data_IF_336414583223
#
_entry.id   IF_336414583223
#
_cell.length_a   1.000
_cell.length_b   1.000
_cell.length_c   1.000
_cell.angle_alpha   90.00
_cell.angle_beta   90.00
_cell.angle_gamma   90.00
#
_symmetry.space_group_name_H-M   'P 1'
#
loop_
_entity.id
_entity.type
_entity.pdbx_description
1 polymer ?
#
# COMPACT_ATOMS: atom_id res chain seq x y z
N UNK A 1 51.80 -1.56 1.54
CA UNK A 1 51.08 -0.34 1.86
C UNK A 1 50.22 0.22 0.70
N UNK A 2 49.03 -0.41 0.30
CA UNK A 2 48.03 -0.11 -0.61
C UNK A 2 46.61 0.50 0.49
N UNK A 3 46.30 1.77 0.65
CA UNK A 3 45.30 2.25 0.89
C UNK A 3 44.02 1.80 0.09
N UNK A 4 43.20 1.03 1.14
CA UNK A 4 41.88 0.96 0.92
C UNK A 4 41.27 2.27 1.04
N UNK A 5 40.51 3.20 -0.07
CA UNK A 5 39.67 3.96 0.38
C UNK A 5 38.18 3.31 0.04
N UNK A 6 37.78 3.95 1.47
CA UNK A 6 36.48 4.05 2.23
C UNK A 6 35.62 4.63 0.70
N UNK A 7 34.76 4.73 0.36
CA UNK A 7 33.81 5.43 -0.05
C UNK A 7 32.79 5.45 0.85
N UNK A 8 32.77 6.29 1.71
CA UNK A 8 31.93 6.82 2.08
C UNK A 8 30.47 7.31 1.30
N UNK A 9 29.48 6.47 0.57
CA UNK A 9 28.31 7.00 0.50
C UNK A 9 27.79 8.19 1.05
N UNK A 10 27.53 9.37 0.48
CA UNK A 10 26.79 10.52 1.35
C UNK A 10 25.39 9.90 1.70
N UNK A 11 25.32 10.31 2.73
CA UNK A 11 24.08 10.47 3.70
C UNK A 11 23.27 10.92 2.61
N UNK A 12 21.93 10.49 2.43
CA UNK A 12 20.32 10.71 1.63
C UNK A 12 20.13 12.11 2.42
N UNK A 13 20.40 13.10 2.07
CA UNK A 13 19.96 14.45 2.72
C UNK A 13 18.08 14.03 2.43
N UNK A 14 17.57 13.23 3.38
CA UNK A 14 16.20 13.51 3.88
C UNK A 14 15.32 14.41 3.37
N UNK A 15 15.32 15.01 2.29
CA UNK A 15 14.27 15.99 1.53
C UNK A 15 12.87 15.87 1.79
N UNK A 16 12.75 16.66 3.18
CA UNK A 16 11.59 16.79 3.59
C UNK A 16 10.59 17.42 2.64
N UNK A 17 9.41 16.64 2.83
CA UNK A 17 8.65 16.73 1.25
C UNK A 17 7.71 18.06 1.68
N UNK A 18 8.11 19.45 1.21
CA UNK A 18 6.84 20.60 1.24
C UNK A 18 5.65 20.11 0.64
N UNK A 19 4.85 20.36 1.68
CA UNK A 19 2.92 20.13 1.48
C UNK A 19 2.73 21.99 1.43
N UNK A 20 1.23 21.55 0.61
CA UNK A 20 0.49 22.81 0.72
C UNK A 20 0.70 23.65 -0.83
N UNK A 21 1.88 23.34 -1.60
CA UNK A 21 2.35 23.80 -2.60
C UNK A 21 1.64 23.85 -4.38
N UNK A 22 1.12 22.79 -4.04
CA UNK A 22 0.32 22.37 -5.61
C UNK A 22 -0.42 23.59 -5.62
N UNK A 23 -1.38 24.07 -6.79
CA UNK A 23 -2.37 25.03 -6.78
C UNK A 23 -4.00 24.17 -6.68
N UNK A 24 -4.60 24.96 -6.19
CA UNK A 24 -5.94 24.24 -6.01
C UNK A 24 -6.95 23.85 -6.90
N UNK A 25 -6.71 23.94 -8.67
CA UNK A 25 -7.15 23.67 -9.53
C UNK A 25 -6.82 22.38 -10.05
N UNK A 26 -5.42 22.06 -9.41
CA UNK A 26 -4.43 20.92 -9.89
C UNK A 26 -4.85 19.88 -8.87
N UNK A 27 -4.82 20.46 -7.76
CA UNK A 27 -5.07 19.35 -6.45
C UNK A 27 -6.60 18.57 -6.89
N UNK A 28 -7.51 19.17 -6.95
CA UNK A 28 -8.96 19.12 -7.46
C UNK A 28 -9.17 18.03 -8.04
N UNK A 29 -8.22 18.49 -9.23
CA UNK A 29 -8.04 17.33 -10.74
C UNK A 29 -7.81 15.92 -10.05
N UNK A 30 -6.71 16.08 -9.53
CA UNK A 30 -5.55 14.92 -8.67
C UNK A 30 -6.58 14.23 -7.88
N UNK A 31 -7.24 15.03 -6.79
CA UNK A 31 -8.21 14.45 -6.19
C UNK A 31 -9.55 13.55 -6.47
N UNK A 32 -10.12 14.00 -7.77
CA UNK A 32 -11.28 14.15 -8.19
C UNK A 32 -10.66 12.46 -9.11
N UNK A 33 -9.54 12.35 -9.95
CA UNK A 33 -8.93 11.41 -10.38
C UNK A 33 -8.66 10.35 -9.15
N UNK A 34 -7.98 10.62 -8.76
CA UNK A 34 -7.77 9.21 -7.34
C UNK A 34 -9.05 8.71 -6.20
N UNK A 35 -10.22 9.89 -6.38
CA UNK A 35 -11.09 9.46 -6.28
C UNK A 35 -12.00 8.39 -6.97
N UNK A 36 -12.10 8.37 -8.38
CA UNK A 36 -12.64 7.64 -9.10
C UNK A 36 -11.90 6.64 -9.31
N UNK A 37 -10.30 6.36 -9.33
CA UNK A 37 -9.62 5.27 -9.68
C UNK A 37 -10.04 4.02 -8.43
N UNK A 38 -9.99 5.04 -7.35
CA UNK A 38 -10.69 4.03 -5.68
C UNK A 38 -11.45 3.48 -6.05
N UNK A 39 -13.06 4.09 -6.77
CA UNK A 39 -14.02 3.75 -6.92
C UNK A 39 -13.96 2.87 -8.11
N UNK A 40 -13.60 2.62 -9.33
CA UNK A 40 -13.46 1.61 -10.18
C UNK A 40 -12.71 0.48 -9.99
N UNK A 41 -11.32 0.74 -9.17
CA UNK A 41 -10.84 -0.63 -7.91
C UNK A 41 -11.97 -1.23 -7.42
N UNK A 42 -12.51 -0.82 -6.19
CA UNK A 42 -13.63 -1.26 -5.48
C UNK A 42 -14.49 -2.14 -6.53
N UNK A 43 -14.91 -1.21 -7.75
CA UNK A 43 -15.92 -2.26 -8.47
C UNK A 43 -15.48 -3.39 -9.23
N UNK A 44 -14.24 -3.30 -9.02
CA UNK A 44 -13.43 -4.90 -10.32
C UNK A 44 -13.08 -5.80 -9.06
N UNK A 45 -13.12 -5.41 -7.44
CA UNK A 45 -11.93 -6.25 -6.71
C UNK A 45 -12.89 -7.52 -6.68
N UNK A 46 -12.25 -8.35 -6.76
CA UNK A 46 -12.24 -10.36 -6.58
C UNK A 46 -12.47 -10.31 -5.11
N UNK A 47 -12.84 -11.83 -5.09
CA UNK A 47 -13.11 -12.34 -3.93
C UNK A 47 -11.55 -12.88 -3.70
N UNK A 48 -10.54 -13.07 -3.98
CA UNK A 48 -9.23 -13.55 -4.03
C UNK A 48 -8.48 -12.15 -3.68
N UNK A 49 -9.16 -10.89 -3.61
CA UNK A 49 -8.04 -9.48 -3.43
C UNK A 49 -7.90 -9.47 -1.84
N UNK A 50 -6.55 -9.06 -1.84
CA UNK A 50 -6.05 -8.67 -0.36
C UNK A 50 -5.37 -10.44 0.24
N UNK A 51 -5.41 -11.37 -0.54
CA UNK A 51 -4.74 -12.77 -0.19
C UNK A 51 -3.60 -13.07 0.12
N UNK A 52 -3.04 -11.71 -0.49
CA UNK A 52 -1.15 -11.68 -0.71
C UNK A 52 -0.73 -11.09 0.22
N UNK A 53 -1.75 -9.80 0.71
CA UNK A 53 -1.00 -8.81 1.50
C UNK A 53 -0.82 -9.32 3.07
N UNK A 54 -0.29 -10.58 3.18
CA UNK A 54 0.29 -11.35 4.19
C UNK A 54 1.50 -10.74 5.18
N UNK A 55 1.37 -10.65 6.24
CA UNK A 55 2.05 -10.32 7.36
C UNK A 55 3.78 -10.28 7.09
N UNK A 56 3.86 -11.79 6.55
CA UNK A 56 5.39 -12.25 6.30
C UNK A 56 5.77 -11.97 5.12
N UNK A 57 4.51 -12.12 4.03
CA UNK A 57 5.39 -11.28 2.32
C UNK A 57 5.58 -9.86 2.94
N UNK A 58 4.95 -9.12 3.33
CA UNK A 58 4.73 -7.50 3.67
C UNK A 58 6.38 -7.41 4.02
N UNK A 59 6.26 -7.87 5.03
CA UNK A 59 7.84 -7.74 5.94
C UNK A 59 9.05 -8.01 4.82
N UNK A 60 8.74 -9.13 4.66
CA UNK A 60 9.76 -9.61 3.24
C UNK A 60 10.33 -8.54 2.18
N UNK A 61 8.84 -7.99 1.76
CA UNK A 61 9.42 -7.05 0.56
C UNK A 61 9.66 -5.66 0.96
N UNK A 62 9.22 -4.94 2.14
CA UNK A 62 9.70 -3.99 3.01
C UNK A 62 10.96 -4.13 3.20
N UNK A 63 11.33 -5.19 3.89
CA UNK A 63 13.13 -5.43 4.37
C UNK A 63 14.00 -5.56 3.01
N UNK A 64 13.69 -6.05 2.06
CA UNK A 64 14.18 -6.22 0.68
C UNK A 64 14.05 -4.79 0.10
N UNK A 65 13.66 -4.08 0.34
CA UNK A 65 13.13 -2.59 -0.29
C UNK A 65 14.40 -1.89 1.06
N UNK A 66 14.55 -2.34 2.26
CA UNK A 66 15.38 -1.60 2.98
C UNK A 66 17.00 -1.90 2.36
N UNK A 67 17.06 -3.28 2.09
CA UNK A 67 18.47 -3.59 2.57
C UNK A 67 18.96 -3.20 0.55
N UNK A 68 17.86 -2.95 -0.05
CA UNK A 68 18.57 -2.36 -1.47
C UNK A 68 18.32 -0.32 -1.41
N UNK A 69 17.97 0.12 0.12
CA UNK A 69 18.00 1.20 -0.30
C UNK A 69 16.96 1.84 -1.34
N UNK A 70 15.87 1.68 -1.19
CA UNK A 70 14.88 1.97 -2.13
C UNK A 70 13.88 3.01 -1.60
N UNK A 71 13.23 4.13 -1.99
CA UNK A 71 12.61 4.58 -2.03
C UNK A 71 10.88 3.65 -1.25
N UNK A 72 10.44 4.15 0.03
CA UNK A 72 9.58 3.78 0.83
C UNK A 72 8.45 3.43 -0.01
N UNK A 73 7.67 4.47 -0.67
CA UNK A 73 7.28 3.89 -1.98
C UNK A 73 6.89 2.70 -2.82
N UNK A 74 8.12 2.30 -3.35
CA UNK A 74 8.70 1.08 -3.70
C UNK A 74 7.95 0.12 -3.55
N UNK A 75 8.23 -0.42 -1.97
CA UNK A 75 7.40 -1.09 -1.34
C UNK A 75 6.17 -1.77 -1.42
N UNK A 76 5.79 -0.55 -1.15
CA UNK A 76 4.40 -0.78 -1.09
C UNK A 76 3.42 -1.00 -2.63
N UNK A 77 4.11 0.07 -3.36
CA UNK A 77 3.98 -0.33 -5.37
C UNK A 77 4.24 -2.03 -5.66
N UNK A 78 5.52 -2.70 -5.38
CA UNK A 78 5.58 -4.05 -5.40
C UNK A 78 4.43 -4.54 -4.98
N UNK A 79 3.99 -4.66 -3.84
CA UNK A 79 3.07 -5.57 -3.13
C UNK A 79 1.74 -5.40 -4.17
N UNK A 80 1.06 -3.95 -4.21
CA UNK A 80 0.36 -3.92 -5.02
C UNK A 80 0.21 -4.08 -6.50
N UNK A 81 1.46 -4.08 -7.24
CA UNK A 81 1.78 -4.73 -8.44
C UNK A 81 1.36 -6.59 -7.99
N UNK A 82 2.03 -7.38 -6.84
CA UNK A 82 1.83 -8.46 -6.76
C UNK A 82 0.94 -9.15 -6.55
N UNK A 83 -0.21 -8.18 -5.96
CA UNK A 83 -1.31 -8.89 -5.39
C UNK A 83 -2.12 -8.97 -7.06
N UNK A 84 -2.15 -8.02 -7.16
CA UNK A 84 -3.06 -8.00 -8.88
C UNK A 84 -2.71 -8.36 -10.11
N UNK A 85 -1.14 -8.52 -10.18
CA UNK A 85 -0.44 -10.08 -11.14
C UNK A 85 -1.27 -11.26 -10.07
N UNK A 86 -1.01 -11.71 -9.02
CA UNK A 86 -1.15 -13.07 -8.90
C UNK A 86 -2.91 -13.32 -8.99
N UNK A 87 -3.81 -12.23 -8.83
CA UNK A 87 -5.18 -12.64 -8.68
C UNK A 87 -5.66 -12.62 -9.95
N UNK A 88 -4.90 -11.87 -11.02
CA UNK A 88 -5.32 -12.18 -12.15
C UNK A 88 -4.65 -12.94 -12.97
N UNK A 89 -3.36 -13.55 -12.40
CA UNK A 89 -3.02 -14.91 -13.61
C UNK A 89 -3.82 -16.22 -12.41
N UNK A 90 -4.10 -16.38 -11.43
CA UNK A 90 -4.73 -17.57 -10.80
C UNK A 90 -6.15 -17.59 -11.34
N UNK A 91 -6.74 -16.51 -11.74
CA UNK A 91 -8.27 -16.48 -12.59
C UNK A 91 -8.28 -16.38 -14.20
N UNK A 92 -7.03 -16.59 -14.71
CA UNK A 92 -6.65 -17.35 -16.12
C UNK A 92 -5.93 -18.60 -16.00
N UNK A 93 -5.35 -19.21 -15.17
CA UNK A 93 -5.24 -20.12 -14.66
C UNK A 93 -6.32 -21.50 -14.62
N UNK A 94 -7.08 -20.74 -13.87
CA UNK A 94 -8.66 -21.64 -13.28
C UNK A 94 -9.59 -21.42 -14.87
N UNK A 95 -9.29 -20.09 -15.91
CA UNK A 95 -10.32 -20.48 -16.90
C UNK A 95 -9.66 -21.14 -17.49
N UNK A 96 -8.46 -21.23 -17.87
CA UNK A 96 -7.96 -22.23 -18.46
C UNK A 96 -7.93 -23.89 -18.73
N UNK A 97 -7.97 -24.01 -17.12
CA UNK A 97 -8.11 -25.32 -16.69
C UNK A 97 -10.12 -26.07 -16.60
N UNK A 98 -10.91 -24.85 -16.86
CA UNK A 98 -12.63 -25.69 -17.02
C UNK A 98 -12.87 -26.58 -18.02
N UNK A 99 -12.86 -27.57 -16.96
CA UNK A 99 -12.98 -29.08 -18.32
C UNK A 99 -11.98 -30.26 -17.00
N UNK A 100 -10.76 -29.93 -16.66
CA UNK A 100 -10.22 -31.24 -16.04
C UNK A 100 -10.57 -30.95 -14.65
N UNK A 101 -11.13 -32.00 -14.09
CA UNK A 101 -11.24 -32.41 -12.69
C UNK A 101 -10.33 -32.29 -11.36
N UNK A 102 -10.26 -32.68 -10.15
CA UNK A 102 -9.43 -32.73 -9.41
C UNK A 102 -7.92 -32.78 -9.44
N UNK A 103 -7.30 -33.00 -10.14
CA UNK A 103 -5.62 -33.13 -10.59
C UNK A 103 -5.45 -31.67 -11.30
N UNK A 104 -6.75 -30.70 -11.12
CA UNK A 104 -6.49 -28.81 -11.43
C UNK A 104 -5.83 -28.34 -10.98
N UNK A 105 -6.36 -28.45 -9.66
CA UNK A 105 -6.18 -27.04 -8.63
C UNK A 105 -4.63 -27.33 -8.02
N UNK A 106 -4.13 -29.16 -7.83
CA UNK A 106 -2.63 -29.23 -7.24
C UNK A 106 -1.62 -28.45 -8.71
N UNK A 107 -1.80 -28.79 -9.79
CA UNK A 107 -1.27 -28.06 -11.17
C UNK A 107 -0.98 -27.11 -11.08
N UNK A 108 -2.45 -26.14 -10.61
CA UNK A 108 -2.53 -24.25 -10.42
C UNK A 108 -1.13 -24.39 -9.19
N UNK A 109 -1.37 -24.87 -8.11
CA UNK A 109 -1.02 -24.58 -6.77
C UNK A 109 0.85 -24.75 -7.14
N UNK A 110 1.05 -26.20 -7.96
CA UNK A 110 2.51 -25.65 -8.08
C UNK A 110 3.22 -25.12 -9.21
N UNK A 111 1.78 -24.30 -10.21
CA UNK A 111 2.27 -23.64 -10.71
C UNK A 111 2.41 -22.62 -10.29
N UNK A 112 1.77 -21.37 -9.47
CA UNK A 112 1.59 -20.64 -8.85
C UNK A 112 3.06 -20.61 -7.93
N UNK A 113 3.55 -21.45 -7.08
CA UNK A 113 4.32 -21.78 -6.17
C UNK A 113 6.20 -21.75 -6.93
N UNK A 114 6.21 -22.11 -7.76
CA UNK A 114 6.93 -22.37 -8.72
C UNK A 114 7.48 -20.75 -8.93
N UNK A 115 6.75 -20.13 -9.38
CA UNK A 115 6.68 -18.43 -9.82
C UNK A 115 6.96 -17.86 -8.91
N UNK A 116 6.34 -17.73 -7.56
CA UNK A 116 6.11 -17.04 -6.46
C UNK A 116 7.33 -16.24 -6.02
N UNK A 117 8.53 -16.26 -5.82
CA UNK A 117 9.60 -16.18 -4.87
C UNK A 117 9.50 -14.94 -6.32
N UNK A 118 10.01 -15.58 -7.59
CA UNK A 118 10.24 -14.52 -8.79
C UNK A 118 9.19 -13.47 -9.22
N UNK A 119 8.49 -13.84 -8.88
CA UNK A 119 6.98 -12.60 -8.98
C UNK A 119 7.16 -11.76 -7.83
N UNK A 120 7.77 -11.44 -6.82
CA UNK A 120 7.98 -10.76 -5.48
C UNK A 120 8.95 -10.05 -6.37
N UNK A 121 9.88 -10.17 -6.54
CA UNK A 121 11.81 -10.31 -6.80
C UNK A 121 11.14 -8.93 -8.23
N UNK A 122 10.24 -9.72 -8.89
CA UNK A 122 10.15 -9.00 -10.59
C UNK A 122 9.03 -7.51 -10.27
N UNK A 123 8.23 -8.18 -9.24
CA UNK A 123 7.68 -6.68 -8.89
C UNK A 123 7.83 -5.72 -8.01
N UNK A 124 9.20 -5.76 -7.07
CA UNK A 124 10.27 -5.46 -6.56
C UNK A 124 11.10 -4.24 -7.91
N UNK A 125 11.33 -4.92 -8.72
CA UNK A 125 12.19 -4.74 -9.97
C UNK A 125 11.14 -3.22 -10.87
N UNK A 126 10.03 -3.57 -11.20
CA UNK A 126 9.20 -3.43 -11.74
C UNK A 126 8.35 -1.79 -11.14
N UNK A 127 8.46 -1.58 -9.69
CA UNK A 127 8.38 -0.69 -8.89
C UNK A 127 9.16 0.11 -8.65
N UNK A 128 10.16 -0.22 -8.76
CA UNK A 128 12.07 0.37 -8.55
C UNK A 128 12.04 1.40 -10.15
N UNK A 129 11.88 0.49 -10.78
CA UNK A 129 11.72 1.01 -12.47
C UNK A 129 11.02 2.52 -12.53
N UNK A 130 9.37 2.23 -11.90
CA UNK A 130 8.51 3.26 -11.89
C UNK A 130 9.16 4.04 -11.45
N UNK A 131 10.19 4.13 -10.00
CA UNK A 131 10.43 5.33 -9.13
C UNK A 131 11.28 6.10 -9.38
N UNK A 132 12.24 5.31 -10.20
CA UNK A 132 14.08 5.56 -11.08
C UNK A 132 12.91 6.84 -11.97
N UNK A 133 12.18 6.66 -13.00
CA UNK A 133 11.64 7.55 -13.95
C UNK A 133 11.11 8.49 -13.54
N UNK A 134 10.55 8.96 -11.98
CA UNK A 134 9.84 9.76 -11.46
C UNK A 134 11.23 10.32 -10.37
N UNK A 135 12.34 9.70 -10.25
CA UNK A 135 13.21 9.89 -9.50
C UNK A 135 14.74 9.50 -9.55
N UNK A 136 15.07 10.71 -10.15
CA UNK A 136 16.47 10.37 -10.77
C UNK A 136 17.99 9.87 -10.11
N UNK A 137 17.76 9.09 -9.19
CA UNK A 137 18.44 8.23 -7.81
C UNK A 137 19.58 7.09 -8.39
N UNK A 138 20.83 7.38 -8.52
CA UNK A 138 21.45 5.95 -9.54
C UNK A 138 21.49 4.71 -9.03
N UNK A 139 21.06 4.30 -7.59
CA UNK A 139 20.80 3.12 -6.95
C UNK A 139 20.57 2.22 -7.44
N UNK A 140 19.86 1.57 -8.35
CA UNK A 140 19.34 0.61 -9.21
C UNK A 140 20.32 -0.03 -10.31
N UNK A 141 21.60 -0.33 -10.06
CA UNK A 141 22.03 -1.56 -10.53
C UNK A 141 22.35 -2.98 -10.69
N UNK A 142 21.89 -3.33 -9.45
CA UNK A 142 22.61 -4.46 -9.03
C UNK A 142 21.33 -5.84 -9.22
N UNK A 143 19.84 -5.36 -9.78
CA UNK A 143 19.47 -6.09 -9.65
C UNK A 143 18.74 -6.76 -10.95
N UNK A 144 19.64 -6.06 -12.00
CA UNK A 144 18.97 -5.94 -14.15
C UNK A 144 19.56 -7.27 -14.00
N UNK A 145 19.86 -8.50 -14.04
CA UNK A 145 20.71 -9.29 -15.05
C UNK A 145 20.42 -10.83 -14.25
N UNK A 146 19.25 -11.13 -14.10
CA UNK A 146 18.52 -12.96 -14.52
C UNK A 146 18.03 -12.34 -15.50
N UNK A 147 18.17 -13.44 -16.17
CA UNK A 147 17.31 -13.65 -17.53
C UNK A 147 16.44 -13.97 -17.50
N UNK A 148 15.87 -14.73 -16.12
CA UNK A 148 14.55 -15.68 -16.02
C UNK A 148 13.55 -14.85 -15.24
N UNK A 149 14.36 -13.35 -14.57
CA UNK A 149 13.39 -12.18 -14.04
C UNK A 149 12.86 -11.26 -15.22
N UNK A 150 13.91 -11.30 -16.22
CA UNK A 150 12.93 -10.42 -17.53
C UNK A 150 11.64 -11.07 -17.68
N UNK A 151 11.81 -12.45 -18.14
CA UNK A 151 10.62 -13.06 -19.16
C UNK A 151 8.99 -13.00 -17.80
N UNK A 152 9.43 -12.89 -16.59
CA UNK A 152 8.42 -13.06 -15.60
C UNK A 152 8.39 -11.44 -15.42
N UNK A 153 9.18 -10.39 -15.93
CA UNK A 153 8.32 -9.18 -15.44
C UNK A 153 7.71 -8.62 -17.15
N UNK A 154 8.11 -9.19 -18.26
CA UNK A 154 7.27 -9.19 -19.27
C UNK A 154 5.93 -9.71 -19.22
N UNK A 155 5.77 -10.87 -18.21
CA UNK A 155 4.70 -11.83 -17.89
C UNK A 155 3.77 -11.13 -17.16
N UNK A 156 4.36 -10.44 -15.74
CA UNK A 156 3.16 -9.61 -14.72
C UNK A 156 2.79 -8.41 -16.04
N UNK A 157 3.55 -7.31 -17.01
CA UNK A 157 3.47 -6.07 -17.47
C UNK A 157 1.91 -6.93 -18.67
N UNK A 158 2.17 -7.75 -19.10
CA UNK A 158 0.50 -8.48 -20.04
C UNK A 158 -0.01 -8.62 -19.48
N UNK A 159 -0.34 -9.13 -18.68
CA UNK A 159 -1.01 -10.13 -17.71
C UNK A 159 -1.90 -8.77 -17.25
N UNK A 160 -0.95 -7.60 -16.53
CA UNK A 160 -1.56 -6.68 -15.80
C UNK A 160 -1.98 -5.64 -16.90
N UNK A 161 -1.58 -5.74 -18.22
CA UNK A 161 -2.20 -4.75 -19.65
C UNK A 161 -1.49 -3.68 -19.64
N UNK A 162 -0.23 -3.88 -19.06
CA UNK A 162 1.01 -2.45 -18.91
C UNK A 162 0.30 -1.34 -17.72
N UNK A 163 -0.91 -2.08 -16.86
CA UNK A 163 -1.57 -1.02 -15.79
C UNK A 163 -0.93 -1.11 -14.55
N UNK A 164 0.52 -0.60 -14.17
CA UNK A 164 1.20 -0.77 -13.23
C UNK A 164 1.41 0.20 -12.49
N UNK A 165 1.25 1.26 -13.31
CA UNK A 165 1.38 3.22 -12.72
C UNK A 165 0.14 3.32 -12.21
N UNK A 166 -0.30 2.19 -11.32
CA UNK A 166 -1.52 2.66 -10.33
C UNK A 166 -1.07 3.33 -8.97
N UNK A 167 -1.65 4.71 -8.40
CA UNK A 167 -1.60 4.88 -7.41
C UNK A 167 -1.54 4.01 -5.77
N UNK A 168 -0.40 3.72 -5.63
CA UNK A 168 -0.22 2.94 -4.37
C UNK A 168 -0.72 4.07 -3.28
N UNK A 169 -0.84 3.18 -2.02
CA UNK A 169 -1.58 3.86 -0.25
C UNK A 169 -0.84 5.17 -0.11
N UNK A 170 0.92 4.76 0.02
CA UNK A 170 1.34 6.07 0.01
C UNK A 170 1.13 7.21 -0.65
N UNK A 171 0.85 6.95 -1.92
CA UNK A 171 -0.04 8.32 -2.90
C UNK A 171 -1.28 8.70 -2.53
N UNK A 172 -2.12 8.04 -1.48
CA UNK A 172 -3.69 8.72 -1.44
C UNK A 172 -3.29 9.27 0.11
N UNK A 173 -2.36 8.96 1.50
CA UNK A 173 -1.65 9.51 2.16
C UNK A 173 -0.97 10.92 1.68
N UNK A 174 -0.51 11.21 0.94
CA UNK A 174 0.66 12.30 0.56
C UNK A 174 -1.05 13.43 -0.18
N UNK A 175 -1.13 13.00 -0.93
CA UNK A 175 -2.35 13.97 -1.33
C UNK A 175 -3.09 13.91 -0.85
N UNK A 176 -3.62 13.67 0.34
CA UNK A 176 -4.54 14.10 1.31
C UNK A 176 -3.98 15.04 2.64
N UNK A 177 -2.80 14.81 2.69
CA UNK A 177 -1.86 15.56 3.44
C UNK A 177 -1.63 17.25 2.47
N UNK A 178 -1.19 17.08 1.52
CA UNK A 178 -0.75 17.95 0.68
C UNK A 178 -2.44 18.76 0.50
N UNK A 179 -3.48 18.36 0.63
CA UNK A 179 -4.71 18.87 0.77
C UNK A 179 -4.83 20.11 2.05
N UNK A 180 -4.89 19.10 3.28
CA UNK A 180 -4.51 19.61 4.35
C UNK A 180 -3.45 20.57 4.84
N UNK A 181 -2.31 20.60 4.08
CA UNK A 181 -1.02 21.73 4.37
C UNK A 181 -1.62 22.56 3.44
N UNK A 182 -2.49 22.74 2.61
CA UNK A 182 -3.28 23.89 1.89
C UNK A 182 -4.29 24.84 2.67
N UNK A 183 -5.41 23.70 2.93
CA UNK A 183 -6.51 24.31 4.05
C UNK A 183 -5.82 24.99 4.97
N UNK A 184 -5.19 24.34 5.50
CA UNK A 184 -4.84 24.52 6.69
C UNK A 184 -3.33 25.16 7.15
N UNK A 185 -2.83 26.28 7.33
CA UNK A 185 -1.52 26.14 7.72
C UNK A 185 -0.77 25.97 8.88
N UNK A 186 -1.80 25.52 9.89
CA UNK A 186 -1.82 25.29 11.39
C UNK A 186 -1.26 23.91 11.54
N UNK A 187 -1.69 23.30 10.32
CA UNK A 187 -1.44 20.93 11.06
C UNK A 187 -0.37 21.29 10.42
N UNK A 188 0.68 20.59 10.88
CA UNK A 188 2.35 20.24 11.21
C UNK A 188 2.37 18.82 9.70
N UNK A 189 1.97 19.21 8.90
CA UNK A 189 2.01 18.14 7.97
C UNK A 189 3.53 17.10 7.61
N UNK A 190 3.96 18.30 7.86
CA UNK A 190 5.34 17.59 7.42
C UNK A 190 5.97 16.81 8.56
N UNK A 191 5.74 16.47 10.25
CA UNK A 191 5.65 16.05 10.69
C UNK A 191 4.78 15.00 11.08
N UNK A 192 3.41 15.29 10.75
CA UNK A 192 2.57 14.20 10.62
C UNK A 192 2.43 13.25 9.06
N UNK A 193 3.47 13.70 8.15
CA UNK A 193 3.89 12.64 6.97
C UNK A 193 4.56 11.36 7.68
N UNK A 194 5.68 12.42 8.01
CA UNK A 194 6.76 10.69 8.96
C UNK A 194 5.77 9.44 9.96
N UNK A 195 4.77 10.26 10.58
CA UNK A 195 4.10 9.33 11.64
C UNK A 195 3.28 8.42 10.80
N UNK A 196 2.80 9.48 9.19
CA UNK A 196 1.59 8.69 8.26
C UNK A 196 2.62 7.23 7.89
N UNK A 197 3.74 7.55 7.53
CA UNK A 197 4.67 6.56 6.81
C UNK A 197 4.98 5.53 7.61
N UNK A 198 5.09 5.74 9.01
CA UNK A 198 5.25 4.50 10.05
C UNK A 198 3.95 3.95 10.15
N UNK A 199 2.73 4.35 10.49
CA UNK A 199 1.40 4.15 10.72
C UNK A 199 1.12 3.45 9.28
N UNK A 200 1.06 3.85 8.45
CA UNK A 200 0.85 3.13 7.35
C UNK A 200 1.45 1.58 7.21
N UNK A 201 2.99 1.89 7.36
CA UNK A 201 3.84 0.59 7.65
C UNK A 201 3.23 -0.46 8.32
N UNK A 202 2.62 0.18 9.35
CA UNK A 202 2.20 -1.15 10.58
C UNK A 202 1.23 -1.56 9.86
N UNK A 203 -0.12 -0.78 9.17
CA UNK A 203 -1.69 -1.05 9.14
C UNK A 203 -1.16 -2.06 7.86
N UNK A 204 -0.25 -2.07 7.25
CA UNK A 204 0.34 -3.08 6.25
C UNK A 204 1.36 -4.11 6.65
N UNK A 205 1.78 -4.33 8.09
CA UNK A 205 2.21 -5.56 8.73
C UNK A 205 1.45 -6.23 9.26
N UNK A 206 0.13 -5.38 10.46
CA UNK A 206 -0.62 -6.00 10.96
C UNK A 206 -2.34 -5.82 9.80
N UNK A 207 -2.17 -6.30 8.73
CA UNK A 207 -3.20 -6.09 7.81
C UNK A 207 -4.45 -6.40 8.37
N UNK A 208 -4.17 -8.10 8.65
CA UNK A 208 -5.50 -8.82 8.80
C UNK A 208 -5.97 -8.76 10.09
N UNK A 209 -4.92 -8.22 11.58
CA UNK A 209 -5.75 -8.28 12.97
C UNK A 209 -6.63 -6.88 12.91
N UNK A 210 -5.67 -5.66 12.00
CA UNK A 210 -6.73 -4.58 11.87
C UNK A 210 -8.08 -4.77 11.29
N UNK A 211 -7.93 -4.93 10.21
CA UNK A 211 -9.23 -5.27 9.62
C UNK A 211 -10.10 -6.14 10.03
N UNK A 212 -9.45 -7.22 10.84
CA UNK A 212 -10.35 -8.30 11.49
C UNK A 212 -11.32 -7.75 12.45
N UNK A 213 -10.51 -6.91 13.32
CA UNK A 213 -11.12 -6.15 14.18
C UNK A 213 -11.99 -4.94 13.73
N UNK A 214 -12.05 -4.41 12.79
CA UNK A 214 -12.61 -3.13 11.97
C UNK A 214 -14.01 -4.18 11.56
N UNK A 215 -14.08 -4.93 11.08
CA UNK A 215 -15.59 -5.94 10.94
C UNK A 215 -15.79 -6.44 11.97
N UNK A 216 -14.77 -7.12 13.40
CA UNK A 216 -15.88 -7.04 14.03
C UNK A 216 -16.18 -6.21 14.74
N UNK A 217 -15.81 -4.87 14.68
CA UNK A 217 -16.37 -3.72 15.46
C UNK A 217 -17.75 -3.00 14.26
N UNK A 218 -17.66 -3.07 13.21
CA UNK A 218 -18.11 -3.01 12.19
C UNK A 218 -19.64 -3.16 12.10
N UNK A 219 -19.70 -5.01 12.40
CA UNK A 219 -20.80 -6.05 12.52
C UNK A 219 -20.99 -5.86 13.49
N UNK A 220 -20.62 -5.62 14.95
CA UNK A 220 -21.24 -5.88 16.44
C UNK A 220 -20.98 -7.66 16.39
N UNK A 221 -20.09 -8.61 15.83
CA UNK A 221 -20.32 -10.01 15.62
C UNK A 221 -18.56 -10.36 15.77
N UNK A 222 -18.36 -11.24 17.20
CA UNK A 222 -17.07 -11.72 17.34
C UNK A 222 -16.60 -12.78 16.38
N UNK A 223 -17.18 -13.32 15.69
CA UNK A 223 -17.03 -14.38 14.39
C UNK A 223 -17.32 -14.13 13.15
N UNK A 224 -17.19 -13.04 12.09
CA UNK A 224 -18.02 -13.08 11.13
C UNK A 224 -17.97 -13.70 10.15
N UNK A 225 -19.14 -13.85 9.79
CA UNK A 225 -19.50 -14.98 8.93
C UNK A 225 -18.45 -14.85 7.65
N UNK A 226 -18.95 -15.69 6.48
CA UNK A 226 -18.30 -15.74 5.34
C UNK A 226 -18.51 -14.45 4.19
N UNK A 227 -20.05 -14.48 4.37
CA UNK A 227 -20.67 -13.29 3.54
C UNK A 227 -20.42 -11.87 4.44
N UNK A 228 -20.39 -11.40 5.75
CA UNK A 228 -19.97 -10.24 6.22
C UNK A 228 -18.32 -10.08 5.65
N UNK A 229 -17.15 -11.07 5.66
CA UNK A 229 -16.05 -10.93 5.20
C UNK A 229 -15.95 -10.58 3.58
N UNK A 230 -16.80 -11.11 2.89
CA UNK A 230 -16.96 -10.72 1.66
C UNK A 230 -17.38 -9.31 1.26
N UNK A 231 -18.26 -9.18 1.69
CA UNK A 231 -18.83 -6.94 1.91
C UNK A 231 -17.54 -6.58 2.31
N UNK A 232 -17.17 -6.99 3.21
CA UNK A 232 -15.82 -6.45 3.95
C UNK A 232 -14.61 -6.25 3.22
N UNK A 233 -14.12 -6.88 1.94
CA UNK A 233 -13.36 -6.84 0.70
C UNK A 233 -13.29 -5.49 0.56
N UNK A 234 -14.08 -5.26 -0.11
CA UNK A 234 -14.62 -4.12 -0.54
C UNK A 234 -13.97 -2.54 0.64
N UNK A 235 -13.87 -2.80 1.70
CA UNK A 235 -13.51 -1.62 2.85
C UNK A 235 -11.95 -2.10 3.35
N UNK A 236 -11.35 -2.81 3.19
CA UNK A 236 -9.71 -3.42 3.04
C UNK A 236 -9.13 -3.00 1.52
N UNK A 237 -9.82 -2.87 0.68
CA UNK A 237 -8.85 -2.30 -0.71
C UNK A 237 -9.76 -1.09 -0.61
N UNK A 238 -10.34 -0.41 0.40
CA UNK A 238 -10.65 1.19 0.31
C UNK A 238 -9.26 1.93 0.53
N UNK A 239 -8.58 2.16 -0.38
CA UNK A 239 -7.33 3.21 0.41
C UNK A 239 -7.53 4.82 0.05
N UNK A 240 -8.47 5.15 -0.43
CA UNK A 240 -9.04 6.19 0.23
C UNK A 240 -9.18 6.48 1.97
N UNK A 241 -9.79 5.40 2.45
CA UNK A 241 -10.36 4.88 3.65
C UNK A 241 -9.24 4.53 4.33
N UNK A 242 -7.84 3.92 3.96
CA UNK A 242 -6.84 3.86 4.37
C UNK A 242 -6.22 4.84 4.67
N UNK A 243 -6.37 6.09 3.57
CA UNK A 243 -5.30 7.53 4.09
C UNK A 243 -5.84 8.08 4.62
N UNK A 244 -6.99 8.01 5.04
CA UNK A 244 -7.63 9.17 5.82
C UNK A 244 -7.70 8.40 7.10
N UNK A 245 -7.70 7.03 7.36
CA UNK A 245 -7.55 6.37 8.57
C UNK A 245 -5.87 6.68 9.29
N UNK A 246 -5.21 6.68 8.67
CA UNK A 246 -3.14 6.81 8.76
C UNK A 246 -3.31 7.81 9.15
N UNK A 247 -3.76 8.94 8.60
CA UNK A 247 -3.56 10.35 8.55
C UNK A 247 -4.15 10.66 10.27
N UNK A 248 -5.43 10.11 10.49
CA UNK A 248 -6.21 10.17 11.50
C UNK A 248 -5.53 10.02 12.78
N UNK A 249 -4.75 8.46 12.89
CA UNK A 249 -3.68 8.17 13.57
C UNK A 249 -2.44 8.71 13.69
N UNK A 250 -1.90 9.00 12.89
CA UNK A 250 -0.76 10.51 13.28
C UNK A 250 -1.16 11.45 13.58
N UNK A 251 -2.10 11.91 13.55
CA UNK A 251 -2.42 13.24 13.89
C UNK A 251 -2.93 12.93 15.42
N UNK A 252 -3.65 11.60 15.68
CA UNK A 252 -3.96 11.36 17.38
C UNK A 252 -2.43 11.51 18.14
N UNK A 253 -1.58 10.63 17.39
CA UNK A 253 -0.38 10.65 18.00
C UNK A 253 0.39 12.00 18.45
N UNK A 254 0.40 12.77 17.36
CA UNK A 254 1.33 13.94 17.30
C UNK A 254 0.64 14.76 18.01
N UNK A 255 -0.26 15.51 18.07
CA UNK A 255 -1.20 15.98 19.13
C UNK A 255 -2.99 15.57 19.28
N UNK A 256 -3.11 15.38 19.91
CA UNK A 256 -4.88 15.23 20.44
C UNK A 256 -5.73 16.45 19.90
N UNK A 257 -4.87 17.33 20.61
CA UNK A 257 -6.18 18.67 20.78
C UNK A 257 -6.46 19.21 18.79
N UNK A 258 -5.28 18.81 18.30
CA UNK A 258 -6.10 18.95 16.82
C UNK A 258 -6.67 18.23 15.78
N UNK A 259 -6.60 16.57 16.28
CA UNK A 259 -7.43 15.52 16.01
C UNK A 259 -8.59 15.31 15.43
N UNK A 260 -9.46 16.14 16.32
CA UNK A 260 -10.94 16.07 15.97
C UNK A 260 -11.25 17.30 14.83
N UNK A 261 -10.44 18.26 14.40
CA UNK A 261 -10.29 19.06 13.67
C UNK A 261 -9.47 18.52 12.53
N UNK A 262 -8.59 17.98 12.07
CA UNK A 262 -8.50 16.66 11.38
C UNK A 262 -8.89 15.92 10.50
N UNK A 263 -10.25 15.13 11.50
CA UNK A 263 -11.27 14.53 11.41
C UNK A 263 -12.02 15.25 10.95
N UNK A 264 -12.43 16.15 10.98
CA UNK A 264 -13.46 17.02 10.54
C UNK A 264 -13.36 17.72 9.06
N UNK A 265 -12.04 18.19 8.83
CA UNK A 265 -11.51 18.40 7.71
C UNK A 265 -11.10 16.97 6.02
N UNK A 266 -10.81 16.09 6.89
CA UNK A 266 -10.57 14.79 6.15
C UNK A 266 -12.33 14.24 5.71
N UNK A 267 -12.87 14.26 6.55
CA UNK A 267 -14.70 13.83 6.28
C UNK A 267 -14.66 14.87 4.57
N UNK A 268 -14.40 16.45 5.29
CA UNK A 268 -15.20 17.17 3.95
C UNK A 268 -14.28 17.34 2.73
N UNK A 269 -13.30 16.62 2.81
CA UNK A 269 -12.04 16.35 1.35
C UNK A 269 -12.73 15.08 0.76
N UNK A 270 -13.26 14.37 1.63
CA UNK A 270 -13.71 13.16 1.00
C UNK A 270 -14.54 12.22 1.33
N UNK A 271 -15.73 12.83 1.77
CA UNK A 271 -17.30 12.46 2.01
C UNK A 271 -16.78 11.18 3.18
N UNK A 272 -15.85 10.51 3.26
CA UNK A 272 -15.85 9.51 4.38
C UNK A 272 -16.70 9.97 5.69
N UNK A 273 -17.06 9.10 6.01
CA UNK A 273 -17.75 9.60 7.68
C UNK A 273 -16.68 9.84 8.70
N UNK A 274 -16.57 11.03 9.29
CA UNK A 274 -15.99 10.92 10.43
C UNK A 274 -16.16 9.80 12.12
N UNK A 275 -17.19 9.38 11.41
CA UNK A 275 -17.13 8.23 12.34
C UNK A 275 -16.19 7.10 12.13
N UNK A 276 -16.07 6.97 10.51
CA UNK A 276 -15.30 5.40 10.28
C UNK A 276 -14.25 5.88 10.27
N UNK A 277 -13.45 6.88 10.31
CA UNK A 277 -12.48 7.66 10.33
C UNK A 277 -12.27 7.15 11.59
N UNK A 278 -12.58 8.25 12.55
CA UNK A 278 -12.62 7.53 14.13
C UNK A 278 -12.49 6.06 14.88
N UNK A 279 -13.07 5.40 14.32
CA UNK A 279 -13.12 3.78 14.00
C UNK A 279 -11.74 3.29 13.56
N UNK A 280 -11.64 3.30 12.63
CA UNK A 280 -10.48 3.01 11.53
C UNK A 280 -8.96 3.24 12.77
N UNK A 281 -9.34 4.58 13.24
CA UNK A 281 -8.16 5.42 14.18
C UNK A 281 -8.34 4.89 15.79
N UNK A 282 -9.13 4.34 16.10
CA UNK A 282 -9.14 3.56 17.13
C UNK A 282 -8.77 2.28 17.47
N UNK A 283 -9.18 1.58 16.52
CA UNK A 283 -9.16 0.34 16.08
C UNK A 283 -7.15 -0.03 15.91
N UNK A 284 -6.77 0.80 14.98
CA UNK A 284 -5.09 1.12 14.66
C UNK A 284 -4.36 1.18 15.84
N UNK A 285 -4.92 1.69 17.02
CA UNK A 285 -4.15 2.69 18.12
C UNK A 285 -4.41 1.47 19.19
N UNK A 286 -5.67 0.64 18.82
CA UNK A 286 -5.24 -0.16 20.11
C UNK A 286 -4.70 -1.91 19.47
N UNK A 287 -4.16 -1.68 18.21
CA UNK A 287 -2.96 -2.53 18.03
C UNK A 287 -1.75 -2.34 18.50
N UNK A 288 -1.49 -0.94 17.80
CA UNK A 288 -0.38 -0.15 18.52
C UNK A 288 -0.13 -0.37 20.18
N UNK A 289 -1.06 0.13 21.04
CA UNK A 289 -0.89 -0.26 22.38
C UNK A 289 -0.72 -1.17 23.03
N UNK A 290 -1.57 -2.74 22.23
CA UNK A 290 -1.31 -3.93 22.78
C UNK A 290 0.18 -4.83 22.32
N UNK A 291 0.68 -4.11 21.39
CA UNK A 291 2.02 -4.63 20.91
C UNK A 291 3.29 -4.49 22.19
N UNK A 292 2.73 -3.84 23.04
CA UNK A 292 3.62 -3.43 24.46
C UNK A 292 3.74 -4.59 25.31
N UNK A 293 2.96 -5.75 25.46
CA UNK A 293 2.84 -6.78 26.42
C UNK A 293 3.74 -7.95 25.56
N UNK A 294 5.01 -7.76 25.77
CA UNK A 294 6.41 -8.76 25.56
C UNK A 294 7.19 -8.45 26.39
#
# INVERSE_FOLDING_TARGET
MAGRAVFSLPSREQVNPRFGQVSLDILTDILSNLNKRNKLHLQSVSDLCGCLKDSRLVERVFHLCEELRLNPAVGYQAIEILERFMAKFTEDLIRSQKGQGASSEELIFQTLKKKFFLSVLSSVQIASKLDLYSHISAGCRLLFHQRAALGLEILILKTLNFNVNVPNPLTYVETLLEVLGRNEARVPVCELHQLCVCVLRLVYLQRETIYHSLLVSATGCSRPSHEQRAKFVSVTEDFMLLGVGVISVAAFIHHISTWEKVVEELTGITGISGQSIMEFAYVTLMHITKTRSV
#
